data_IF_367014625165
#
_entry.id   IF_367014625165
#
_cell.length_a   1.000
_cell.length_b   1.000
_cell.length_c   1.000
_cell.angle_alpha   90.00
_cell.angle_beta   90.00
_cell.angle_gamma   90.00
#
_symmetry.space_group_name_H-M   'P 1'
#
loop_
_entity.id
_entity.type
_entity.pdbx_description
1 polymer ?
#
# COMPACT_ATOMS: atom_id res chain seq x y z
N UNK A 1 11.78 21.82 23.22
CA UNK A 1 11.06 20.93 23.48
C UNK A 1 11.35 19.65 22.59
N UNK A 2 11.98 18.43 22.95
CA UNK A 2 12.68 17.12 21.99
C UNK A 2 11.04 16.90 21.44
N UNK A 3 11.42 16.58 20.23
CA UNK A 3 10.79 15.96 18.95
C UNK A 3 11.07 14.27 19.05
N UNK A 4 10.79 13.27 19.26
CA UNK A 4 11.25 12.16 18.44
C UNK A 4 11.07 12.09 17.24
N UNK A 5 12.11 11.04 16.41
CA UNK A 5 12.05 11.29 15.56
C UNK A 5 11.44 10.50 14.86
N UNK A 6 10.06 10.01 15.51
CA UNK A 6 8.92 9.01 14.51
C UNK A 6 7.92 10.58 14.90
N UNK A 7 8.32 11.29 15.46
CA UNK A 7 6.98 12.16 15.84
C UNK A 7 7.22 13.72 14.43
N UNK A 8 8.61 13.05 13.49
CA UNK A 8 8.97 14.29 12.56
C UNK A 8 7.83 14.96 11.75
N UNK A 9 7.48 15.87 11.22
CA UNK A 9 6.36 16.08 10.24
C UNK A 9 6.69 15.29 8.85
N UNK A 10 5.80 14.12 8.86
CA UNK A 10 5.37 13.71 7.21
C UNK A 10 3.81 13.96 6.87
N UNK A 11 4.13 14.16 5.22
CA UNK A 11 2.58 13.96 4.12
C UNK A 11 2.58 13.39 3.69
N UNK A 12 1.35 13.05 3.33
CA UNK A 12 1.12 12.53 1.74
C UNK A 12 0.67 13.59 1.35
N UNK A 13 1.09 13.64 -0.04
CA UNK A 13 0.53 14.04 -1.25
C UNK A 13 0.22 12.88 -2.63
N UNK A 14 -0.30 12.80 -3.60
CA UNK A 14 -0.21 12.43 -4.80
C UNK A 14 0.93 12.46 -6.07
N UNK A 15 0.98 10.86 -6.15
CA UNK A 15 2.82 10.76 -6.65
C UNK A 15 2.65 11.30 -8.27
N UNK A 16 3.61 12.36 -8.26
CA UNK A 16 4.07 12.74 -9.96
C UNK A 16 4.90 12.04 -10.41
N UNK A 17 5.29 12.56 -11.58
CA UNK A 17 5.87 11.70 -12.36
C UNK A 17 7.61 11.69 -11.53
N UNK A 18 7.82 12.98 -11.59
CA UNK A 18 9.41 13.03 -10.71
C UNK A 18 9.55 12.20 -9.56
N UNK A 19 8.37 11.56 -9.13
CA UNK A 19 8.48 10.70 -8.01
C UNK A 19 8.96 9.34 -8.18
N UNK A 20 8.82 8.96 -9.48
CA UNK A 20 8.92 7.52 -10.05
C UNK A 20 10.32 7.64 -9.81
N UNK A 21 11.53 7.47 -9.94
CA UNK A 21 12.79 7.11 -9.65
C UNK A 21 13.03 7.07 -7.97
N UNK A 22 12.50 7.88 -7.40
CA UNK A 22 12.89 7.41 -5.62
C UNK A 22 11.86 6.09 -5.45
N UNK A 23 10.81 5.92 -6.06
CA UNK A 23 9.37 4.13 -5.56
C UNK A 23 9.98 3.43 -6.16
N UNK A 24 10.65 3.98 -7.68
CA UNK A 24 11.09 2.48 -8.22
C UNK A 24 12.01 1.80 -7.42
N UNK A 25 13.18 2.77 -6.72
CA UNK A 25 14.39 2.31 -5.76
C UNK A 25 14.32 1.85 -4.69
N UNK A 26 13.13 2.49 -4.10
CA UNK A 26 12.66 1.86 -2.51
C UNK A 26 11.94 0.47 -2.99
N UNK A 27 11.02 0.10 -4.03
CA UNK A 27 10.64 -1.08 -4.01
C UNK A 27 11.84 -2.31 -4.68
N UNK A 28 12.79 -1.49 -5.70
CA UNK A 28 14.21 -2.39 -5.71
C UNK A 28 14.69 -2.92 -4.36
N UNK A 29 14.81 -2.31 -3.35
CA UNK A 29 15.34 -2.55 -2.21
C UNK A 29 14.79 -3.05 -1.11
N UNK A 30 13.42 -3.42 -1.51
CA UNK A 30 12.67 -3.44 -0.61
C UNK A 30 12.08 -5.21 -0.84
N UNK A 31 11.99 -5.44 -2.43
CA UNK A 31 11.20 -6.98 -2.56
C UNK A 31 12.10 -7.47 -3.14
N UNK A 32 12.15 -8.47 -3.11
CA UNK A 32 12.98 -9.44 -3.68
C UNK A 32 12.42 -9.62 -5.44
N UNK A 33 11.13 -9.81 -5.55
CA UNK A 33 10.64 -9.49 -7.36
C UNK A 33 9.79 -7.84 -7.45
N UNK A 34 10.79 -6.82 -7.16
CA UNK A 34 10.36 -5.73 -7.31
C UNK A 34 9.08 -5.06 -8.80
N UNK A 35 8.08 -4.45 -8.71
CA UNK A 35 7.50 -3.65 -9.99
C UNK A 35 8.51 -2.91 -10.33
N UNK A 36 8.70 -3.02 -11.99
CA UNK A 36 9.37 -2.37 -12.53
C UNK A 36 8.92 -0.60 -12.29
N UNK A 37 10.12 0.48 -12.73
CA UNK A 37 9.63 1.75 -13.13
C UNK A 37 8.27 1.82 -13.86
N UNK A 38 8.09 0.87 -14.61
CA UNK A 38 7.57 0.81 -16.20
C UNK A 38 5.80 1.10 -15.73
N UNK A 39 6.04 -0.40 -14.37
CA UNK A 39 4.53 -0.42 -13.92
C UNK A 39 3.97 0.58 -12.81
N UNK A 40 4.76 1.61 -12.74
CA UNK A 40 4.63 2.40 -11.94
C UNK A 40 3.90 4.05 -12.70
N UNK A 41 4.73 3.97 -13.64
CA UNK A 41 4.39 4.93 -14.68
C UNK A 41 3.14 4.51 -15.54
N UNK A 42 2.62 3.55 -15.73
CA UNK A 42 1.53 2.68 -16.32
C UNK A 42 0.41 2.75 -15.27
N UNK A 43 0.34 3.10 -13.77
CA UNK A 43 -0.27 2.96 -12.55
C UNK A 43 -0.74 4.63 -12.67
N UNK A 44 0.13 5.57 -12.66
CA UNK A 44 -0.46 7.09 -13.00
C UNK A 44 -0.91 7.19 -13.99
N UNK A 45 -0.24 6.62 -15.95
CA UNK A 45 -0.92 6.38 -16.62
C UNK A 45 -2.60 6.53 -16.58
N UNK A 46 -2.97 5.59 -15.70
CA UNK A 46 -4.16 4.61 -15.81
C UNK A 46 -5.15 5.59 -14.71
N UNK A 47 -4.59 6.52 -14.51
CA UNK A 47 -5.47 7.18 -13.24
C UNK A 47 -5.63 7.04 -12.03
N UNK A 48 -4.99 5.52 -11.60
CA UNK A 48 -4.86 4.94 -10.35
C UNK A 48 -4.35 6.15 -9.33
N UNK A 49 -5.37 6.01 -7.89
CA UNK A 49 -4.98 6.61 -6.78
C UNK A 49 -3.55 6.11 -6.14
N UNK A 50 -2.49 7.16 -6.62
CA UNK A 50 -1.13 6.92 -6.43
C UNK A 50 -0.82 7.68 -5.46
N UNK A 51 0.05 7.55 -4.48
CA UNK A 51 0.32 8.40 -3.10
C UNK A 51 1.58 8.26 -2.73
N UNK A 52 2.76 9.25 -2.37
CA UNK A 52 4.00 9.01 -1.44
C UNK A 52 3.65 10.01 -0.29
N UNK A 53 4.58 9.41 0.93
CA UNK A 53 4.52 9.84 1.91
C UNK A 53 6.18 10.26 2.26
N UNK A 54 5.73 12.09 2.63
CA UNK A 54 6.83 12.71 2.68
C UNK A 54 7.50 13.10 3.52
N UNK A 55 9.24 12.80 3.97
CA UNK A 55 9.61 13.10 5.34
C UNK A 55 11.03 13.97 4.90
N UNK A 56 11.27 14.89 5.77
CA UNK A 56 12.13 15.69 5.41
C UNK A 56 12.42 15.84 4.30
N UNK A 57 11.73 16.10 3.25
CA UNK A 57 11.64 15.98 1.56
C UNK A 57 11.91 14.67 1.09
N UNK A 58 11.99 13.78 1.46
CA UNK A 58 12.67 12.54 1.17
C UNK A 58 11.35 11.46 1.07
N UNK A 59 10.94 11.20 -0.25
CA UNK A 59 9.94 9.68 0.02
C UNK A 59 10.38 8.64 0.73
N UNK A 60 9.82 8.43 2.05
CA UNK A 60 9.44 7.59 2.93
C UNK A 60 8.45 6.36 2.72
N UNK A 61 7.60 6.57 1.61
CA UNK A 61 6.43 5.42 1.66
C UNK A 61 5.51 5.68 0.05
N UNK A 62 5.13 4.83 -0.29
CA UNK A 62 4.08 5.37 -1.35
C UNK A 62 3.53 3.82 -0.89
N UNK A 63 2.27 4.29 -1.91
CA UNK A 63 0.98 3.41 -1.97
C UNK A 63 0.17 3.67 -3.18
N UNK A 64 -0.13 2.72 -3.83
CA UNK A 64 -0.79 2.45 -5.17
C UNK A 64 -2.12 1.72 -4.77
N UNK A 65 -3.74 2.62 -5.12
CA UNK A 65 -4.88 1.77 -4.85
C UNK A 65 -5.48 2.09 -6.42
N UNK A 66 -6.26 1.10 -6.92
CA UNK A 66 -7.26 1.54 -7.79
C UNK A 66 -8.34 1.17 -7.74
N UNK A 67 -10.11 1.98 -8.40
CA UNK A 67 -11.12 2.66 -7.52
C UNK A 67 -11.83 2.17 -8.89
N UNK A 68 -12.67 1.16 -9.18
CA UNK A 68 -13.55 0.83 -10.01
C UNK A 68 -14.99 0.13 -9.80
N UNK A 69 -16.01 0.60 -10.24
CA UNK A 69 -17.28 -0.21 -10.14
C UNK A 69 -17.52 -0.38 -9.13
N UNK A 70 -17.29 0.54 -8.16
CA UNK A 70 -17.55 0.65 -6.43
C UNK A 70 -17.37 -0.36 -5.99
N UNK A 71 -15.45 -0.90 -6.17
CA UNK A 71 -14.59 -1.52 -5.33
C UNK A 71 -13.16 -0.70 -5.06
N UNK A 72 -12.62 -0.51 -4.34
CA UNK A 72 -11.26 -0.40 -4.32
C UNK A 72 -10.17 -1.88 -3.93
N UNK A 73 -9.15 -1.29 -4.84
CA UNK A 73 -8.13 -2.73 -4.59
C UNK A 73 -6.78 -1.39 -4.73
N UNK A 74 -6.29 -2.14 -3.12
CA UNK A 74 -5.06 -1.96 -3.11
C UNK A 74 -3.66 -2.81 -3.47
N UNK A 75 -3.06 -2.32 -4.63
CA UNK A 75 -2.38 -2.60 -5.47
C UNK A 75 -0.57 -2.91 -4.75
N UNK A 76 -0.61 -1.50 -3.93
CA UNK A 76 0.98 -2.06 -3.43
C UNK A 76 0.71 -0.78 -2.25
N UNK A 77 1.85 -1.21 -0.93
CA UNK A 77 2.31 -0.30 -0.32
C UNK A 77 3.25 -0.34 0.52
N UNK A 78 4.29 0.17 0.53
CA UNK A 78 5.61 0.37 1.11
C UNK A 78 6.14 1.15 1.84
N UNK A 79 7.22 0.62 3.10
CA UNK A 79 7.81 2.02 3.39
C UNK A 79 8.91 1.45 3.17
N UNK A 80 9.85 3.01 2.67
CA UNK A 80 11.08 2.40 2.82
C UNK A 80 12.19 2.11 3.84
N UNK A 81 12.53 1.24 3.77
CA UNK A 81 13.25 0.32 5.02
C UNK A 81 13.87 1.05 6.03
N UNK A 82 14.30 2.56 6.07
CA UNK A 82 15.11 3.44 6.83
C UNK A 82 14.08 3.96 7.83
N UNK A 83 12.90 4.19 7.35
CA UNK A 83 11.39 4.50 7.77
C UNK A 83 10.74 3.78 8.75
N UNK A 84 11.07 1.94 8.48
CA UNK A 84 9.58 1.49 8.91
C UNK A 84 9.96 1.28 10.91
N UNK A 85 8.78 1.17 11.11
CA UNK A 85 8.48 0.71 12.63
C UNK A 85 8.05 2.46 12.94
N UNK A 86 7.78 3.28 12.63
CA UNK A 86 7.40 4.66 12.72
C UNK A 86 5.87 5.27 12.35
N UNK A 87 4.74 3.87 12.14
CA UNK A 87 3.52 3.96 11.75
C UNK A 87 3.41 4.56 10.52
N UNK A 88 4.22 4.31 9.39
CA UNK A 88 3.86 4.81 8.16
C UNK A 88 3.13 4.32 7.70
N UNK A 89 3.38 2.87 7.66
CA UNK A 89 2.21 1.99 7.18
C UNK A 89 1.06 2.05 7.06
N UNK A 90 0.90 2.56 8.50
CA UNK A 90 -0.85 2.32 9.11
C UNK A 90 -1.07 3.93 8.35
N UNK A 91 -0.10 4.78 8.54
CA UNK A 91 -1.02 6.23 7.56
C UNK A 91 -0.99 6.33 6.33
N UNK A 92 -0.36 5.58 5.64
CA UNK A 92 -0.47 5.20 4.41
C UNK A 92 -2.39 4.02 3.89
N UNK A 93 -2.20 3.17 4.61
CA UNK A 93 -3.11 2.21 4.76
C UNK A 93 -4.84 3.20 5.14
N UNK A 94 -4.24 4.23 6.42
CA UNK A 94 -5.97 5.14 6.77
C UNK A 94 -5.62 6.22 5.27
N UNK A 95 -4.95 6.59 4.89
CA UNK A 95 -5.17 7.61 3.63
C UNK A 95 -5.43 6.54 2.65
N UNK A 96 -5.50 5.51 1.87
CA UNK A 96 -5.79 4.91 1.40
C UNK A 96 -7.90 4.76 1.68
N UNK A 97 -7.66 4.46 2.50
CA UNK A 97 -9.20 4.26 3.05
C UNK A 97 -9.67 5.36 3.19
N UNK A 98 -9.31 6.52 3.53
CA UNK A 98 -10.14 7.79 3.46
C UNK A 98 -11.09 8.17 1.95
N UNK A 99 -9.65 7.44 1.09
CA UNK A 99 -10.33 7.98 -0.66
C UNK A 99 -10.80 7.20 -1.00
N UNK A 100 -10.85 5.74 -0.34
CA UNK A 100 -11.87 4.95 -1.03
C UNK A 100 -12.96 5.87 -0.49
N UNK A 101 -13.17 5.65 0.90
CA UNK A 101 -14.20 6.08 1.19
C UNK A 101 -14.97 7.47 0.49
N UNK A 102 -14.35 8.65 0.23
CA UNK A 102 -14.64 9.48 -0.58
C UNK A 102 -14.95 9.32 -1.42
N UNK A 103 -14.20 8.41 -2.22
CA UNK A 103 -14.72 7.69 -3.72
C UNK A 103 -16.23 6.88 -3.76
N UNK A 104 -16.78 6.94 -2.62
CA UNK A 104 -18.30 6.05 -1.93
C UNK A 104 -17.67 4.81 -2.25
N UNK A 105 -16.72 3.66 -2.15
CA UNK A 105 -16.26 2.58 -2.67
C UNK A 105 -17.13 1.67 -1.21
N UNK A 106 -17.33 0.57 -1.62
CA UNK A 106 -18.48 0.22 -0.70
C UNK A 106 -17.44 -1.55 -0.49
N UNK A 107 -16.50 -2.07 -1.03
CA UNK A 107 -15.51 -2.61 -0.54
C UNK A 107 -13.95 -2.56 -1.25
N UNK A 108 -13.34 -2.42 -0.11
CA UNK A 108 -11.50 -2.12 -0.49
C UNK A 108 -11.24 -3.87 -0.53
N UNK A 109 -10.41 -4.15 -0.85
CA UNK A 109 -9.73 -5.42 -1.33
C UNK A 109 -7.75 -5.74 -1.37
N UNK A 110 -7.34 -6.87 -0.74
CA UNK A 110 -6.26 -6.68 -0.94
C UNK A 110 -5.76 -8.23 -0.90
N UNK A 111 -4.42 -8.32 -2.19
CA UNK A 111 -4.12 -9.76 -2.03
C UNK A 111 -2.80 -9.48 -0.80
N UNK A 112 -1.95 -10.81 0.20
CA UNK A 112 -0.86 -10.23 0.60
C UNK A 112 -0.45 -11.92 0.79
N UNK A 113 1.08 -11.92 1.10
CA UNK A 113 1.30 -13.54 1.21
C UNK A 113 1.17 -13.76 2.79
N UNK A 114 0.85 -15.08 3.13
CA UNK A 114 0.68 -15.79 4.29
C UNK A 114 1.62 -15.41 5.50
N UNK A 115 3.28 -15.39 4.64
CA UNK A 115 4.33 -15.26 5.34
C UNK A 115 4.53 -13.76 5.92
N UNK A 116 3.60 -12.57 5.48
CA UNK A 116 3.85 -11.37 5.94
C UNK A 116 3.34 -11.03 6.64
N UNK A 117 3.40 -11.84 8.40
CA UNK A 117 2.55 -11.53 9.18
C UNK A 117 2.59 -10.14 10.25
N UNK A 118 3.64 -9.12 10.19
CA UNK A 118 3.12 -8.01 10.11
C UNK A 118 1.96 -7.32 9.21
N UNK A 119 2.31 -7.42 8.31
CA UNK A 119 0.49 -6.36 7.35
C UNK A 119 -0.24 -6.65 7.50
N UNK A 120 -0.41 -8.87 7.55
CA UNK A 120 -1.66 -8.89 7.81
C UNK A 120 -1.65 -8.63 9.44
N UNK A 121 -1.35 -8.64 10.34
CA UNK A 121 -1.29 -8.04 11.92
C UNK A 121 -2.12 -6.55 11.07
N UNK A 122 -1.56 -5.39 10.59
CA UNK A 122 -2.19 -4.39 10.52
C UNK A 122 -3.17 -4.49 9.67
N UNK A 123 -3.30 -5.26 8.79
CA UNK A 123 -4.72 -5.21 7.92
C UNK A 123 -5.89 -5.75 8.79
N UNK A 124 -5.36 -7.04 9.62
CA UNK A 124 -6.82 -7.16 10.57
C UNK A 124 -7.43 -6.17 11.74
N UNK A 125 -6.12 -5.42 12.38
CA UNK A 125 -6.16 -4.25 13.13
C UNK A 125 -7.30 -3.08 11.96
N UNK A 126 -7.04 -2.88 11.27
CA UNK A 126 -7.63 -1.88 10.16
C UNK A 126 -9.04 -2.37 10.14
N UNK A 127 -9.64 -3.78 10.25
CA UNK A 127 -11.09 -4.17 10.02
C UNK A 127 -10.72 -5.07 8.94
N UNK A 128 -9.72 -5.35 8.06
CA UNK A 128 -9.68 -6.55 7.25
C UNK A 128 -9.92 -7.88 7.91
N UNK A 129 -10.86 -8.53 6.73
CA UNK A 129 -11.17 -10.19 7.23
C UNK A 129 -10.52 -10.83 5.58
N UNK A 130 -9.88 -11.98 5.71
CA UNK A 130 -9.36 -13.20 5.29
C UNK A 130 -10.60 -13.56 4.28
N UNK A 131 -10.92 -13.64 2.97
CA UNK A 131 -12.07 -14.43 2.29
C UNK A 131 -11.49 -15.58 1.67
N UNK A 132 -10.49 -14.99 1.02
CA UNK A 132 -10.43 -16.22 0.23
C UNK A 132 -8.59 -16.66 -0.21
N UNK A 133 -8.21 -17.90 -0.56
CA UNK A 133 -7.00 -18.03 -0.93
C UNK A 133 -6.31 -18.00 -2.41
N UNK A 134 -5.70 -17.23 -3.14
CA UNK A 134 -5.61 -17.50 -4.52
C UNK A 134 -3.86 -18.28 -4.52
N UNK A 135 -3.99 -19.55 -5.09
CA UNK A 135 -3.26 -20.43 -5.08
C UNK A 135 -1.75 -19.74 -6.72
N UNK A 136 -0.82 -20.14 -5.77
CA UNK A 136 0.71 -19.74 -6.68
C UNK A 136 0.63 -18.22 -7.45
N UNK A 137 0.01 -17.59 -6.58
CA UNK A 137 -0.31 -15.74 -7.01
C UNK A 137 1.08 -14.79 -7.00
N UNK A 138 2.32 -15.81 -5.97
CA UNK A 138 3.49 -14.63 -5.80
C UNK A 138 4.79 -15.94 -6.09
N UNK A 139 5.88 -15.18 -6.85
CA UNK A 139 6.56 -15.67 -7.32
C UNK A 139 7.46 -15.64 -5.56
N UNK A 140 8.49 -16.98 -5.98
CA UNK A 140 8.78 -17.70 -4.76
C UNK A 140 10.21 -18.24 -4.76
N UNK A 141 11.21 -18.28 -4.06
CA UNK A 141 12.55 -18.61 -4.23
C UNK A 141 12.17 -20.70 -4.58
N UNK A 142 10.86 -20.84 -3.93
CA UNK A 142 10.74 -22.33 -4.19
C UNK A 142 9.99 -22.89 -5.01
N UNK A 143 9.00 -21.76 -6.13
CA UNK A 143 8.65 -22.09 -6.75
C UNK A 143 7.41 -20.27 -6.42
N UNK A 144 6.20 -21.22 -5.79
CA UNK A 144 5.09 -19.65 -6.11
C UNK A 144 4.58 -20.12 -4.76
N UNK A 145 4.20 -18.65 -3.94
CA UNK A 145 3.38 -18.71 -2.83
C UNK A 145 2.06 -18.18 -3.12
N UNK A 146 1.39 -18.66 -2.22
CA UNK A 146 -0.52 -18.43 -2.68
C UNK A 146 -0.79 -17.08 -1.87
N UNK A 147 -1.24 -16.37 -2.43
CA UNK A 147 -1.89 -14.92 -1.56
C UNK A 147 -3.38 -15.11 -1.03
N UNK A 148 -3.08 -14.47 0.56
CA UNK A 148 -4.69 -14.56 1.01
C UNK A 148 -5.05 -13.39 0.33
N UNK A 149 -6.43 -13.52 0.44
CA UNK A 149 -7.25 -12.30 -0.01
C UNK A 149 -7.90 -11.83 1.04
N UNK A 150 -7.49 -10.02 1.52
CA UNK A 150 -8.53 -9.65 2.77
C UNK A 150 -9.36 -8.75 2.05
N UNK A 151 -11.00 -8.67 2.54
CA UNK A 151 -11.56 -7.78 2.13
C UNK A 151 -11.87 -6.69 3.60
N UNK A 152 -12.32 -5.35 3.32
CA UNK A 152 -12.71 -4.89 4.51
C UNK A 152 -13.89 -4.25 3.59
N UNK A 153 -15.15 -4.16 4.35
CA UNK A 153 -16.43 -3.09 3.88
C UNK A 153 -16.28 -2.04 4.63
N UNK A 154 -16.75 -0.73 3.83
CA UNK A 154 -16.67 0.60 4.21
C UNK A 154 -17.94 1.48 4.14
N UNK A 155 -18.91 0.95 3.87
CA UNK A 155 -20.36 1.31 3.87
C UNK A 155 -20.94 0.01 5.02
N UNK A 156 -21.76 0.80 5.76
CA UNK A 156 -22.34 -0.55 7.10
C UNK A 156 -23.39 -0.63 6.26
N UNK A 157 -24.22 -1.58 6.31
CA UNK A 157 -25.51 -2.55 6.07
C UNK A 157 -26.06 -1.85 6.30
N UNK A 158 -27.26 -1.14 6.03
CA UNK A 158 -28.32 -0.39 6.65
C UNK A 158 -30.00 -1.55 6.59
#
# INVERSE_FOLDING_TARGET
MNVRFADAPATIRDMQHEDLAAVSDIERRSYEFPWSHGVFRDCLLAGYQSMVLIREGRVAGYAILSVAAGEAHILNVCVQPEFRSMGYGERLLDEMLFRARSASVRDIFLEVRPSNTTALALYRKKGFRVVANRPAYYQANAGREDAAVLVKKLVADS
#
